data_IF_878820526342
#
_entry.id   IF_878820526342
#
_cell.length_a   1.000
_cell.length_b   1.000
_cell.length_c   1.000
_cell.angle_alpha   90.00
_cell.angle_beta   90.00
_cell.angle_gamma   90.00
#
_symmetry.space_group_name_H-M   'P 1'
#
loop_
_entity.id
_entity.type
_entity.pdbx_description
1 polymer ?
#
# COMPACT_ATOMS: atom_id res chain seq x y z
N UNK A 1 9.75 -8.68 17.85
CA UNK A 1 9.92 -7.32 18.06
C UNK A 1 9.30 -6.72 16.47
N UNK A 2 8.02 -5.80 16.63
CA UNK A 2 7.73 -5.20 15.57
C UNK A 2 8.66 -4.18 14.91
N UNK A 3 8.96 -4.20 13.92
CA UNK A 3 10.14 -2.97 12.85
C UNK A 3 9.00 -1.95 13.01
N UNK A 4 8.41 -1.52 13.33
CA UNK A 4 7.29 -0.54 12.77
C UNK A 4 7.26 1.06 13.57
N UNK A 5 8.45 1.07 14.31
CA UNK A 5 8.98 2.37 15.61
C UNK A 5 9.58 3.22 14.78
N UNK A 6 9.24 4.22 14.65
CA UNK A 6 10.36 5.36 13.83
C UNK A 6 11.93 5.57 13.79
N UNK A 7 12.29 4.56 15.62
CA UNK A 7 13.60 4.90 16.35
C UNK A 7 14.66 3.99 15.57
N UNK A 8 13.77 2.80 14.76
CA UNK A 8 14.77 2.27 13.86
C UNK A 8 14.93 2.52 12.54
N UNK A 9 14.51 3.39 11.99
CA UNK A 9 15.51 4.10 11.08
C UNK A 9 16.51 4.58 11.10
N UNK A 10 17.05 4.55 10.75
CA UNK A 10 18.86 4.92 10.97
C UNK A 10 19.19 6.20 10.36
N UNK A 11 18.22 6.72 9.09
CA UNK A 11 18.65 7.28 8.44
C UNK A 11 17.43 8.34 7.94
N UNK A 12 17.45 9.18 6.86
CA UNK A 12 16.23 10.04 6.76
C UNK A 12 15.43 9.17 5.45
N UNK A 13 13.93 9.47 5.41
CA UNK A 13 12.81 8.81 4.71
C UNK A 13 13.22 9.72 3.23
N UNK A 14 13.30 9.06 1.80
CA UNK A 14 13.34 9.51 0.47
C UNK A 14 11.96 10.58 0.82
N UNK A 15 11.07 10.37 1.15
CA UNK A 15 9.46 11.02 1.09
C UNK A 15 10.01 12.73 2.05
N UNK A 16 10.90 12.43 3.18
CA UNK A 16 11.13 13.74 3.86
C UNK A 16 12.22 14.43 2.81
N UNK A 17 13.45 14.05 2.57
CA UNK A 17 13.94 14.58 1.53
C UNK A 17 13.16 15.30 0.22
N UNK A 18 12.42 14.83 -0.23
CA UNK A 18 11.34 15.42 -1.59
C UNK A 18 10.96 16.70 -0.62
N UNK A 19 10.41 16.39 0.46
CA UNK A 19 9.20 17.24 1.14
C UNK A 19 10.36 18.64 1.88
N UNK A 20 11.06 18.33 2.52
CA UNK A 20 12.68 19.37 2.29
C UNK A 20 12.40 20.20 1.36
N UNK A 21 12.51 19.67 -0.02
CA UNK A 21 13.00 20.31 -1.17
C UNK A 21 11.58 21.20 -1.88
N UNK A 22 10.51 20.98 -0.78
CA UNK A 22 9.26 21.76 -1.74
C UNK A 22 8.25 21.03 -2.08
N UNK A 23 8.28 19.33 -2.22
CA UNK A 23 7.42 18.71 -3.31
C UNK A 23 6.46 18.64 -2.17
N UNK A 24 4.91 18.58 -2.46
CA UNK A 24 4.02 17.89 -2.23
C UNK A 24 3.73 16.48 -1.91
N UNK A 25 3.59 15.49 -0.95
CA UNK A 25 3.84 14.45 -0.49
C UNK A 25 2.14 13.85 -0.42
N UNK A 26 1.72 12.20 -1.12
CA UNK A 26 1.16 11.79 -0.35
C UNK A 26 1.13 10.36 -0.01
N UNK A 27 0.81 10.12 0.73
CA UNK A 27 1.19 8.33 1.28
C UNK A 27 -0.19 7.69 1.78
N UNK A 28 -0.68 6.61 0.99
CA UNK A 28 -1.56 5.75 1.39
C UNK A 28 -0.97 4.48 1.34
N UNK A 29 -1.17 3.56 2.62
CA UNK A 29 -1.03 2.26 3.08
C UNK A 29 -2.38 1.54 3.44
N UNK A 30 -2.61 0.44 3.46
CA UNK A 30 -3.45 -0.62 3.50
C UNK A 30 -3.03 -0.43 5.16
N UNK A 31 -1.88 -0.71 6.20
CA UNK A 31 -1.66 -0.53 7.47
C UNK A 31 -1.02 0.16 8.03
N UNK A 32 -1.78 0.45 9.22
CA UNK A 32 -0.61 1.32 9.76
C UNK A 32 0.13 1.31 9.93
N UNK A 33 0.79 0.06 10.44
CA UNK A 33 2.35 0.17 10.77
C UNK A 33 3.43 0.32 9.38
N UNK A 34 2.98 0.33 8.17
CA UNK A 34 3.86 0.79 7.07
C UNK A 34 3.88 2.45 7.19
N UNK A 35 2.76 2.49 7.43
CA UNK A 35 1.92 4.61 7.48
C UNK A 35 3.04 5.30 8.27
N UNK A 36 3.39 4.60 9.52
CA UNK A 36 4.46 5.52 10.88
C UNK A 36 5.62 5.56 9.81
N UNK A 37 6.55 4.30 9.15
CA UNK A 37 7.67 4.53 8.89
C UNK A 37 7.76 5.41 8.10
N UNK A 38 6.82 5.55 6.85
CA UNK A 38 6.98 6.21 5.43
C UNK A 38 6.60 7.55 5.78
N UNK A 39 5.81 8.12 6.71
CA UNK A 39 5.60 9.24 7.17
C UNK A 39 6.68 9.67 8.02
N UNK A 40 7.52 9.24 8.65
CA UNK A 40 8.44 9.53 9.48
C UNK A 40 9.62 11.38 8.73
N UNK A 41 9.30 12.22 9.61
CA UNK A 41 10.01 13.52 9.87
C UNK A 41 9.09 14.18 8.24
N UNK A 42 7.75 13.58 7.99
CA UNK A 42 7.01 14.84 7.51
C UNK A 42 6.66 16.10 8.50
N UNK A 43 6.45 17.04 7.94
CA UNK A 43 5.62 18.18 8.49
C UNK A 43 4.26 18.17 7.84
N UNK A 44 3.01 17.69 8.40
CA UNK A 44 1.97 17.80 8.27
C UNK A 44 1.45 19.15 8.18
N UNK A 45 1.57 19.87 9.20
CA UNK A 45 1.37 21.41 9.33
C UNK A 45 2.01 22.41 8.11
N UNK A 46 2.45 21.85 7.21
CA UNK A 46 2.71 22.27 5.83
C UNK A 46 2.30 23.01 4.78
N UNK A 47 0.35 21.70 5.52
CA UNK A 47 -0.14 21.63 4.35
C UNK A 47 0.49 20.94 2.55
N UNK A 48 1.45 20.67 2.74
CA UNK A 48 2.00 19.20 1.88
C UNK A 48 2.36 18.28 1.79
N UNK A 49 1.97 17.96 3.12
CA UNK A 49 1.99 16.32 2.97
C UNK A 49 0.62 15.79 3.68
N UNK A 50 0.29 14.51 3.18
CA UNK A 50 -0.77 13.88 3.70
C UNK A 50 -0.46 12.44 4.03
N UNK A 51 -0.55 11.70 4.74
CA UNK A 51 0.02 10.12 5.00
C UNK A 51 -1.00 9.22 6.00
N UNK A 52 -1.54 8.52 5.65
CA UNK A 52 -2.74 7.46 6.15
C UNK A 52 -3.02 6.39 6.01
N UNK A 53 -3.31 5.67 6.33
CA UNK A 53 -3.95 4.35 6.24
C UNK A 53 -5.39 3.97 6.05
N UNK A 54 -5.72 3.29 5.04
CA UNK A 54 -7.08 2.68 4.66
C UNK A 54 -7.46 1.62 6.03
N UNK A 55 -6.89 0.72 6.85
CA UNK A 55 -7.44 0.87 7.95
C UNK A 55 -7.98 1.26 9.33
N UNK A 56 -7.61 2.40 9.24
CA UNK A 56 -7.69 3.78 10.12
C UNK A 56 -8.17 4.70 9.40
N UNK A 57 -8.28 4.96 8.25
CA UNK A 57 -8.78 6.47 7.63
C UNK A 57 -10.17 7.47 8.38
N UNK A 58 -10.69 6.95 9.05
CA UNK A 58 -11.93 7.11 10.47
C UNK A 58 -10.96 7.94 11.69
N UNK A 59 -9.91 7.41 11.61
CA UNK A 59 -8.98 8.14 13.00
C UNK A 59 -8.15 9.08 12.58
N UNK A 60 -8.06 9.62 11.25
CA UNK A 60 -7.29 10.52 10.60
C UNK A 60 -7.43 12.15 11.17
N UNK A 61 -6.48 12.55 11.56
CA UNK A 61 -6.05 14.11 12.11
C UNK A 61 -4.97 14.63 11.28
N UNK A 62 -5.73 16.47 10.98
CA UNK A 62 -4.53 17.44 10.63
C UNK A 62 -3.23 16.71 11.04
N UNK A 63 -2.55 16.94 12.12
CA UNK A 63 -1.38 17.09 13.52
C UNK A 63 -0.68 16.20 12.53
N UNK A 64 -1.30 14.33 12.42
CA UNK A 64 -0.10 13.41 12.33
C UNK A 64 -0.68 12.86 11.19
N UNK A 65 -1.64 13.23 10.42
CA UNK A 65 -1.78 13.22 8.88
C UNK A 65 -1.80 14.09 7.65
N UNK A 66 -2.08 14.92 8.30
CA UNK A 66 -2.43 16.59 7.20
C UNK A 66 -3.62 16.41 6.43
N UNK A 67 -4.38 15.53 6.77
CA UNK A 67 -5.84 15.30 6.83
C UNK A 67 -6.96 15.41 7.73
N UNK A 68 -7.88 16.19 8.34
CA UNK A 68 -8.88 15.62 9.07
C UNK A 68 -9.56 14.68 9.05
N UNK A 69 -10.18 14.71 7.89
CA UNK A 69 -10.74 13.01 7.89
C UNK A 69 -10.42 12.20 6.74
N UNK A 70 -9.89 10.93 6.14
CA UNK A 70 -9.70 10.47 5.24
C UNK A 70 -11.20 9.42 4.68
N UNK A 71 -11.41 9.14 5.55
CA UNK A 71 -12.39 8.44 5.15
C UNK A 71 -13.58 9.09 4.23
N UNK A 72 -14.60 10.42 5.10
CA UNK A 72 -15.38 11.21 4.34
C UNK A 72 -14.21 12.18 3.10
N UNK A 73 -13.37 12.30 2.81
CA UNK A 73 -12.23 12.68 2.02
C UNK A 73 -12.75 11.30 0.89
N UNK A 74 -12.57 10.33 1.17
CA UNK A 74 -12.67 8.53 -0.03
C UNK A 74 -14.58 8.58 0.11
N UNK A 75 -14.53 8.91 0.85
CA UNK A 75 -16.34 8.75 0.75
C UNK A 75 -16.84 7.03 0.70
N UNK A 76 -15.94 6.58 1.44
CA UNK A 76 -16.01 4.97 1.65
C UNK A 76 -16.20 4.55 3.20
N UNK A 77 -16.73 3.47 3.27
CA UNK A 77 -16.82 2.82 4.57
C UNK A 77 -15.45 2.17 4.64
N UNK A 78 -14.89 1.90 6.01
CA UNK A 78 -13.67 1.68 6.24
C UNK A 78 -13.96 0.02 5.84
N UNK A 79 -13.00 -0.65 5.24
CA UNK A 79 -13.12 -1.95 4.69
C UNK A 79 -12.58 -2.48 5.86
N UNK A 80 -12.86 -3.87 5.63
CA UNK A 80 -12.30 -5.16 6.63
C UNK A 80 -11.32 -5.15 6.37
N UNK A 81 -10.03 -5.49 7.17
CA UNK A 81 -8.77 -5.33 7.06
C UNK A 81 -8.11 -6.79 6.34
N UNK A 82 -8.92 -7.97 5.83
CA UNK A 82 -8.69 -9.21 5.43
C UNK A 82 -9.70 -9.19 4.05
N UNK A 83 -9.51 -7.55 3.14
CA UNK A 83 -10.50 -8.02 2.36
C UNK A 83 -9.99 -7.05 0.92
N UNK A 84 -10.08 -7.61 -0.41
CA UNK A 84 -10.15 -6.98 -1.09
C UNK A 84 -10.21 -5.17 -1.38
N UNK A 85 -11.41 -4.83 -0.71
CA UNK A 85 -11.52 -3.22 -0.69
C UNK A 85 -10.86 -2.61 0.06
N UNK A 86 -9.77 -3.19 0.79
CA UNK A 86 -8.73 -2.54 1.65
C UNK A 86 -7.90 -2.04 0.87
N UNK A 87 -7.20 -2.47 -0.71
CA UNK A 87 -6.67 -2.47 -1.60
C UNK A 87 -6.52 -1.51 -2.66
N UNK A 88 -8.59 -1.31 -2.84
CA UNK A 88 -9.47 -1.00 -3.56
C UNK A 88 -9.82 0.49 -3.09
N UNK A 89 -9.33 0.76 -1.60
CA UNK A 89 -9.79 2.19 -1.24
C UNK A 89 -8.38 3.15 -0.88
N UNK A 90 -7.28 2.28 -1.22
CA UNK A 90 -5.94 2.88 -1.09
C UNK A 90 -6.23 4.09 -2.90
N UNK A 91 -6.59 2.90 -3.69
CA UNK A 91 -6.15 3.44 -4.92
C UNK A 91 -7.58 4.64 -5.48
N UNK A 92 -8.72 4.50 -4.77
CA UNK A 92 -9.97 6.02 -4.60
C UNK A 92 -9.10 6.85 -3.95
N UNK A 93 -8.65 6.43 -3.00
CA UNK A 93 -7.72 7.68 -1.94
C UNK A 93 -6.89 8.23 -2.81
N UNK A 94 -6.18 7.50 -3.69
CA UNK A 94 -5.24 8.04 -4.85
C UNK A 94 -5.83 8.98 -5.85
N UNK A 95 -6.42 8.85 -6.75
CA UNK A 95 -7.33 9.07 -7.45
C UNK A 95 -7.74 10.72 -6.97
N UNK A 96 -8.44 10.81 -5.80
CA UNK A 96 -9.33 11.87 -5.25
C UNK A 96 -8.00 12.70 -4.60
N UNK A 97 -6.59 11.99 -4.22
CA UNK A 97 -5.93 13.15 -3.72
C UNK A 97 -4.90 13.54 -5.28
N UNK A 98 -5.24 13.24 -6.21
CA UNK A 98 -5.03 14.08 -7.21
C UNK A 98 -5.57 15.15 -7.79
N UNK A 99 -6.73 14.92 -7.59
CA UNK A 99 -8.10 15.89 -8.05
C UNK A 99 -7.89 17.40 -6.67
N UNK A 100 -7.94 16.61 -5.65
CA UNK A 100 -7.80 17.65 -4.31
C UNK A 100 -6.22 18.79 -3.99
N UNK A 101 -5.17 17.91 -3.93
CA UNK A 101 -4.04 18.13 -3.48
C UNK A 101 -2.74 18.04 -4.55
N UNK A 102 -2.98 17.16 -5.82
CA UNK A 102 -1.98 17.13 -6.39
C UNK A 102 -0.46 16.98 -6.79
N UNK A 103 -0.36 15.81 -5.41
CA UNK A 103 0.93 15.57 -5.07
C UNK A 103 2.20 15.52 -6.07
N UNK A 104 3.15 15.93 -5.73
CA UNK A 104 4.55 15.57 -6.75
C UNK A 104 4.85 14.19 -6.98
N UNK A 105 4.93 13.64 -5.70
CA UNK A 105 4.90 12.35 -5.61
C UNK A 105 4.12 11.54 -4.61
N UNK A 106 3.61 10.79 -4.95
CA UNK A 106 2.16 9.46 -4.04
C UNK A 106 2.78 8.12 -4.26
N UNK A 107 2.53 7.81 -2.84
CA UNK A 107 2.78 6.51 -2.65
C UNK A 107 1.59 5.60 -2.18
N UNK A 108 1.31 4.60 -3.20
CA UNK A 108 0.43 3.75 -2.96
C UNK A 108 0.60 2.27 -2.56
N UNK A 109 0.61 1.92 -1.57
CA UNK A 109 0.74 0.59 -0.84
C UNK A 109 -0.52 -0.96 -0.64
N UNK A 110 -0.51 -1.10 -1.33
CA UNK A 110 -1.35 -2.06 -1.12
C UNK A 110 -1.42 -3.39 0.30
N UNK A 111 -2.31 -4.49 0.04
CA UNK A 111 -1.91 -5.82 0.53
C UNK A 111 -1.52 -6.87 -0.05
N UNK A 112 -0.57 -8.25 0.04
CA UNK A 112 -1.16 -9.25 -0.87
C UNK A 112 -2.28 -10.07 -0.65
N UNK A 113 -3.25 -10.04 0.04
CA UNK A 113 -4.19 -10.95 0.61
C UNK A 113 -5.15 -11.51 -0.27
N UNK A 114 -5.22 -10.74 -1.27
CA UNK A 114 -5.79 -11.60 -2.37
C UNK A 114 -4.65 -12.58 -2.92
N UNK A 115 -3.93 -12.24 -3.16
CA UNK A 115 -2.78 -13.07 -4.04
C UNK A 115 -2.38 -13.86 -2.86
N UNK A 116 -2.62 -14.22 -1.71
CA UNK A 116 -2.13 -15.23 -0.95
C UNK A 116 -3.60 -16.25 -0.69
N UNK A 117 -4.90 -15.78 -1.44
CA UNK A 117 -5.96 -16.71 -1.49
C UNK A 117 -6.12 -17.27 -2.71
N UNK A 118 -5.90 -16.26 -3.65
CA UNK A 118 -6.06 -17.13 -4.94
C UNK A 118 -5.02 -16.96 -5.60
N UNK A 119 -4.60 -18.19 -6.50
CA UNK A 119 -3.72 -18.32 -7.81
C UNK A 119 -3.58 -16.98 -8.78
N UNK A 120 -2.29 -17.15 -9.30
CA UNK A 120 -2.60 -16.49 -10.81
C UNK A 120 -3.23 -16.83 -11.41
N UNK A 121 -4.04 -16.20 -12.43
CA UNK A 121 -4.93 -16.58 -13.48
C UNK A 121 -6.17 -16.64 -12.94
N UNK A 122 -6.48 -17.11 -11.92
CA UNK A 122 -8.10 -17.35 -11.07
C UNK A 122 -9.01 -16.13 -11.27
N UNK A 123 -10.32 -16.42 -11.67
CA UNK A 123 -11.21 -15.42 -11.69
C UNK A 123 -11.06 -14.29 -10.35
N UNK A 124 -11.08 -14.93 -9.35
CA UNK A 124 -11.17 -13.60 -8.52
C UNK A 124 -9.99 -12.98 -8.85
N UNK A 125 -8.30 -13.69 -8.68
CA UNK A 125 -6.80 -12.90 -8.87
C UNK A 125 -7.36 -11.89 -10.12
N UNK A 126 -7.66 -12.18 -11.43
CA UNK A 126 -7.60 -11.49 -12.50
C UNK A 126 -8.80 -9.97 -12.24
N UNK A 127 -10.10 -10.30 -11.48
CA UNK A 127 -10.88 -9.37 -11.11
C UNK A 127 -10.19 -8.29 -10.37
N UNK A 128 -9.20 -8.71 -9.30
CA UNK A 128 -8.45 -7.85 -8.49
C UNK A 128 -7.80 -6.99 -9.66
N UNK A 129 -7.02 -7.65 -9.88
CA UNK A 129 -5.63 -7.14 -11.35
C UNK A 129 -6.71 -6.01 -12.53
N UNK A 130 -7.93 -6.71 -12.57
CA UNK A 130 -8.60 -5.21 -13.56
C UNK A 130 -9.31 -4.01 -12.97
N UNK A 131 -9.23 -4.40 -11.21
CA UNK A 131 -10.18 -3.13 -10.39
C UNK A 131 -8.42 -2.33 -10.80
N UNK A 132 -7.21 -3.08 -10.39
CA UNK A 132 -6.45 -2.16 -10.00
C UNK A 132 -6.09 -1.35 -11.34
N UNK A 133 -6.05 -1.94 -12.45
CA UNK A 133 -6.08 -1.01 -13.70
C UNK A 133 -6.83 -0.02 -14.05
N UNK A 134 -8.17 -0.05 -13.55
CA UNK A 134 -9.02 0.72 -13.74
C UNK A 134 -8.60 2.18 -13.16
N UNK A 135 -8.16 2.06 -12.16
CA UNK A 135 -7.60 3.14 -11.07
C UNK A 135 -6.42 3.34 -11.59
N UNK A 136 -5.24 2.57 -12.06
CA UNK A 136 -4.21 3.35 -12.88
C UNK A 136 -4.27 4.18 -13.85
N UNK A 137 -5.38 3.66 -14.81
CA UNK A 137 -6.40 4.23 -16.09
C UNK A 137 -6.67 5.60 -15.92
N UNK A 138 -7.35 5.65 -14.22
CA UNK A 138 -7.57 7.52 -13.80
C UNK A 138 -6.56 8.28 -13.62
N UNK A 139 -5.81 7.65 -12.96
CA UNK A 139 -4.66 8.41 -12.43
C UNK A 139 -3.70 8.62 -13.52
N UNK A 140 -3.16 7.71 -14.77
CA UNK A 140 -3.00 8.45 -16.08
C UNK A 140 -3.58 9.38 -16.68
N UNK A 141 -4.94 9.19 -16.96
CA UNK A 141 -5.67 10.18 -17.35
C UNK A 141 -5.30 11.61 -17.01
N UNK A 142 -5.37 11.45 -15.13
CA UNK A 142 -5.14 13.04 -14.77
C UNK A 142 -3.68 13.21 -15.11
N UNK A 143 -2.76 12.89 -15.46
CA UNK A 143 -1.41 13.38 -16.09
C UNK A 143 -0.09 12.58 -15.21
N UNK A 144 -0.49 11.65 -14.41
CA UNK A 144 0.08 10.75 -13.62
C UNK A 144 1.70 10.13 -14.12
N UNK A 145 2.79 10.19 -13.50
CA UNK A 145 3.59 9.04 -14.58
C UNK A 145 3.84 7.51 -13.55
N UNK A 146 3.19 7.09 -13.68
CA UNK A 146 2.89 5.50 -12.96
C UNK A 146 4.08 4.31 -12.65
N UNK A 147 4.99 4.47 -11.50
CA UNK A 147 5.60 3.30 -11.71
C UNK A 147 5.26 2.10 -10.29
N UNK A 148 5.53 1.14 -10.78
CA UNK A 148 4.72 -0.05 -10.35
C UNK A 148 5.93 -0.84 -10.25
N UNK A 149 5.52 -1.90 -8.80
CA UNK A 149 7.19 -2.77 -8.15
C UNK A 149 6.24 -3.67 -6.98
N UNK A 150 6.57 -4.92 -7.04
CA UNK A 150 6.34 -6.03 -5.67
C UNK A 150 7.14 -6.13 -5.16
N UNK A 151 7.19 -6.75 -3.56
CA UNK A 151 8.62 -7.32 -3.24
C UNK A 151 9.10 -8.73 -3.42
N UNK A 152 8.21 -9.44 -3.94
CA UNK A 152 8.01 -10.57 -4.81
C UNK A 152 6.91 -11.30 -5.35
N UNK A 153 6.65 -12.37 -6.03
CA UNK A 153 5.66 -12.91 -7.04
C UNK A 153 4.83 -13.69 -6.31
N UNK A 154 4.16 -14.66 -6.58
CA UNK A 154 2.96 -15.26 -6.38
C UNK A 154 2.87 -16.05 -6.99
N UNK A 155 2.81 -17.70 -6.74
CA UNK A 155 2.06 -18.68 -7.47
C UNK A 155 1.39 -19.91 -6.56
N UNK A 156 0.86 -20.33 -7.99
CA UNK A 156 -0.02 -21.57 -6.65
C UNK A 156 0.56 -22.13 -5.68
N UNK A 157 -0.42 -22.70 -4.70
CA UNK A 157 -0.14 -23.30 -3.68
C UNK A 157 -0.15 -24.80 -3.75
N UNK A 158 -0.48 -25.26 -4.62
CA UNK A 158 -1.13 -26.37 -4.51
C UNK A 158 -0.93 -26.77 -6.50
N UNK A 159 -0.59 -28.00 -6.53
CA UNK A 159 -0.42 -28.23 -7.93
C UNK A 159 -1.36 -28.88 -8.62
N UNK A 160 -1.99 -29.35 -10.10
CA UNK A 160 -2.95 -29.59 -10.66
C UNK A 160 -3.89 -30.43 -9.78
N UNK A 161 -3.18 -31.51 -8.84
CA UNK A 161 -3.71 -33.09 -8.08
C UNK A 161 -4.35 -32.70 -7.23
N UNK A 162 -4.03 -31.37 -6.29
CA UNK A 162 -4.33 -30.49 -5.34
C UNK A 162 -3.44 -30.73 -4.22
N UNK A 163 -2.21 -31.13 -4.60
CA UNK A 163 -1.18 -31.49 -3.50
C UNK A 163 -0.48 -30.09 -3.31
N UNK A 164 -0.03 -30.13 -2.01
CA UNK A 164 1.06 -29.21 -1.80
C UNK A 164 2.15 -28.68 -2.75
N UNK A 165 2.26 -27.65 -3.71
CA UNK A 165 3.58 -26.96 -4.26
C UNK A 165 4.40 -26.08 -3.81
N UNK A 166 4.88 -26.86 -2.49
CA UNK A 166 5.93 -26.21 -1.97
C UNK A 166 7.42 -27.11 -1.55
N UNK A 167 8.50 -26.37 -1.54
CA UNK A 167 9.52 -26.82 -0.92
C UNK A 167 10.01 -26.69 0.36
N UNK A 168 9.88 -27.47 1.67
CA UNK A 168 10.04 -27.76 2.78
C UNK A 168 11.21 -27.38 3.01
N UNK A 169 12.43 -26.76 3.31
CA UNK A 169 13.54 -25.98 3.85
C UNK A 169 14.39 -27.31 4.30
N UNK A 170 13.74 -27.68 5.74
CA UNK A 170 14.24 -28.45 6.48
C UNK A 170 14.70 -29.77 5.67
N UNK A 171 13.79 -30.21 5.51
CA UNK A 171 13.96 -31.95 4.16
C UNK A 171 15.32 -31.84 3.48
N UNK A 172 15.53 -30.54 2.40
CA UNK A 172 15.80 -30.16 1.86
C UNK A 172 17.81 -30.46 2.49
N UNK A 173 17.49 -29.70 3.38
CA UNK A 173 18.77 -29.02 4.15
C UNK A 173 19.48 -30.53 5.10
N UNK A 174 18.39 -31.33 5.06
CA UNK A 174 18.71 -33.02 5.79
C UNK A 174 19.10 -33.73 4.63
N UNK A 175 18.83 -33.71 3.73
CA UNK A 175 19.15 -34.59 2.63
C UNK A 175 20.22 -33.66 2.08
N UNK A 176 20.99 -32.74 1.91
CA UNK A 176 22.13 -32.15 1.85
C UNK A 176 23.12 -32.32 2.86
N UNK A 177 22.82 -32.61 4.33
CA UNK A 177 23.59 -32.31 5.34
C UNK A 177 24.06 -34.06 5.96
N UNK A 178 23.21 -34.91 5.85
CA UNK A 178 23.60 -36.42 5.81
C UNK A 178 23.08 -36.65 6.76
#
# INVERSE_FOLDING_TARGET
VMMNDPKFLRTGTIFKAFHDAGAKIAIVTAKDKLRRLLGHGLNFSSGRAICFSSEKANETNMVEHGIENAQAMVGRDIPDVYSAELSEFIFDAGVKLMDSMRPDIMYLSTTDYIQHKHAPGTPVANKFYAMMDTYWSQLDAQGAILGMTADHGMNAKFNDAGEPDVIYLQDVLDDMLG
#
